data_IF_608175341398
#
_entry.id   IF_608175341398
#
_cell.length_a   1.000
_cell.length_b   1.000
_cell.length_c   1.000
_cell.angle_alpha   90.00
_cell.angle_beta   90.00
_cell.angle_gamma   90.00
#
_symmetry.space_group_name_H-M   'P 1'
#
loop_
_entity.id
_entity.type
_entity.pdbx_description
1 polymer ?
#
# COMPACT_ATOMS: atom_id res chain seq x y z
N UNK A 1 -0.53 -20.18 1.51
CA UNK A 1 -0.79 -20.28 -0.08
C UNK A 1 -1.06 -18.46 -0.20
N UNK A 2 -0.33 -17.89 -1.48
CA UNK A 2 -0.58 -16.52 -1.19
C UNK A 2 -1.54 -16.82 -2.19
N UNK A 3 -2.48 -15.51 -1.34
CA UNK A 3 -3.66 -15.03 -2.37
C UNK A 3 -3.95 -14.07 -3.58
N UNK A 4 -2.22 -13.93 -3.94
CA UNK A 4 -2.56 -12.93 -4.69
C UNK A 4 -1.81 -13.93 -6.00
N UNK A 5 -1.98 -13.78 -7.38
CA UNK A 5 -1.12 -13.52 -8.41
C UNK A 5 0.07 -13.00 -8.72
N UNK A 6 1.00 -13.42 -9.70
CA UNK A 6 2.10 -12.85 -9.61
C UNK A 6 1.83 -11.58 -10.75
N UNK A 7 0.25 -11.65 -11.21
CA UNK A 7 0.26 -11.08 -12.12
C UNK A 7 -0.75 -9.45 -11.49
N UNK A 8 -1.46 -9.67 -9.92
CA UNK A 8 -1.66 -8.88 -9.04
C UNK A 8 -0.70 -8.28 -8.05
N UNK A 9 0.11 -8.77 -8.03
CA UNK A 9 1.38 -8.25 -7.01
C UNK A 9 2.47 -7.28 -8.76
N UNK A 10 2.40 -7.65 -9.60
CA UNK A 10 3.06 -6.74 -10.22
C UNK A 10 1.94 -5.71 -10.68
N UNK A 11 1.17 -5.85 -10.83
CA UNK A 11 0.12 -4.81 -11.01
C UNK A 11 0.02 -3.51 -9.69
N UNK A 12 -0.05 -4.40 -8.38
CA UNK A 12 0.05 -3.29 -7.61
C UNK A 12 1.49 -2.39 -7.24
N UNK A 13 2.67 -3.13 -7.72
CA UNK A 13 3.78 -2.37 -7.57
C UNK A 13 4.11 -1.78 -8.42
N UNK A 14 3.50 -1.76 -9.85
CA UNK A 14 3.00 -0.79 -11.17
C UNK A 14 2.46 0.62 -10.41
N UNK A 15 1.74 0.40 -9.64
CA UNK A 15 0.56 1.36 -8.97
C UNK A 15 1.63 2.28 -7.53
N UNK A 16 2.56 1.41 -6.74
CA UNK A 16 3.57 1.70 -6.11
C UNK A 16 4.98 2.83 -6.80
N UNK A 17 5.34 2.05 -7.70
CA UNK A 17 6.21 3.26 -8.25
C UNK A 17 6.04 4.01 -9.06
N UNK A 18 4.78 3.91 -9.38
CA UNK A 18 4.13 5.04 -10.11
C UNK A 18 3.93 6.19 -8.58
N UNK A 19 3.48 5.73 -7.49
CA UNK A 19 3.33 7.18 -6.45
C UNK A 19 4.41 7.71 -5.81
N UNK A 20 5.52 6.22 -6.12
CA UNK A 20 7.16 6.74 -5.65
C UNK A 20 7.70 7.96 -6.76
N UNK A 21 7.48 8.50 -5.77
CA UNK A 21 7.78 9.72 -6.97
C UNK A 21 9.24 10.52 -6.60
N UNK A 22 10.03 9.93 -5.54
CA UNK A 22 11.72 10.11 -4.75
C UNK A 22 12.30 9.25 -5.46
N UNK A 23 11.52 7.82 -6.39
CA UNK A 23 12.52 6.60 -6.69
C UNK A 23 13.17 5.85 -5.04
N UNK A 24 12.91 6.06 -3.64
CA UNK A 24 13.29 5.70 -3.00
C UNK A 24 12.88 4.06 -1.76
N UNK A 25 11.87 3.83 -3.09
CA UNK A 25 11.25 2.51 -2.81
C UNK A 25 10.30 2.54 -1.21
N UNK A 26 9.61 3.48 -0.86
CA UNK A 26 9.25 3.63 -0.03
C UNK A 26 8.04 4.86 -0.18
N UNK A 27 6.70 4.87 0.38
CA UNK A 27 5.78 6.00 0.16
C UNK A 27 5.74 6.50 1.34
N UNK A 28 5.49 7.83 1.00
CA UNK A 28 4.84 8.56 2.52
C UNK A 28 3.44 8.38 2.62
N UNK A 29 3.08 9.30 3.49
CA UNK A 29 1.45 9.10 3.63
C UNK A 29 0.33 9.85 2.84
N UNK A 30 1.09 11.02 2.57
CA UNK A 30 0.61 11.15 1.02
C UNK A 30 0.13 10.20 -0.43
N UNK A 31 1.51 9.80 -0.15
CA UNK A 31 1.34 9.14 -1.42
C UNK A 31 0.37 7.67 -1.13
N UNK A 32 0.46 7.18 -0.18
CA UNK A 32 0.18 6.03 0.17
C UNK A 32 -1.18 6.67 0.53
N UNK A 33 -1.69 7.64 0.34
CA UNK A 33 -3.22 8.11 0.52
C UNK A 33 -3.68 7.77 -0.73
N UNK A 34 -3.08 8.19 -1.75
CA UNK A 34 -3.48 8.52 -3.36
C UNK A 34 -3.37 7.28 -3.86
N UNK A 35 -2.92 5.91 -3.64
CA UNK A 35 -2.76 4.86 -3.84
C UNK A 35 -3.64 3.84 -3.81
N UNK A 36 -3.75 4.39 -2.15
CA UNK A 36 -5.04 3.52 -1.85
C UNK A 36 -6.30 3.59 -2.18
N UNK A 37 -6.52 5.14 -2.63
CA UNK A 37 -7.77 5.85 -3.11
C UNK A 37 -8.09 4.64 -4.82
N UNK A 38 -6.77 4.86 -5.27
CA UNK A 38 -7.12 3.68 -6.90
C UNK A 38 -7.44 2.64 -6.45
N UNK A 39 -6.23 1.63 -5.51
CA UNK A 39 -6.76 0.15 -5.07
C UNK A 39 -8.22 0.01 -4.97
N UNK A 40 -8.61 0.95 -3.59
CA UNK A 40 -9.88 0.73 -3.12
C UNK A 40 -11.05 2.19 -2.58
N UNK A 41 -11.38 2.36 -4.21
CA UNK A 41 -11.96 3.87 -4.46
C UNK A 41 -13.14 3.87 -3.30
N UNK A 42 -13.71 2.69 -2.40
CA UNK A 42 -15.16 3.02 -1.51
C UNK A 42 -14.27 2.63 -0.32
N UNK A 43 -13.14 3.24 0.02
CA UNK A 43 -12.63 3.28 1.10
C UNK A 43 -12.52 5.25 1.23
N UNK A 44 -12.35 5.04 2.96
CA UNK A 44 -12.43 6.36 3.06
C UNK A 44 -10.89 6.75 3.41
N UNK A 45 -10.71 8.15 3.26
CA UNK A 45 -9.03 8.59 3.64
C UNK A 45 -8.58 8.31 4.71
N UNK A 46 -9.73 8.38 5.93
CA UNK A 46 -9.67 7.76 7.45
C UNK A 46 -8.69 6.38 7.60
N UNK A 47 -9.75 5.04 6.61
CA UNK A 47 -9.22 4.09 6.48
C UNK A 47 -7.28 4.30 6.19
N UNK A 48 -7.25 4.71 5.24
CA UNK A 48 -6.08 5.07 4.21
C UNK A 48 -4.96 5.44 5.41
N UNK A 49 -5.20 6.56 6.14
CA UNK A 49 -4.48 7.03 7.23
C UNK A 49 -4.19 5.53 8.36
N UNK A 50 -5.64 5.10 8.79
CA UNK A 50 -5.05 4.30 9.92
C UNK A 50 -3.98 3.22 9.14
N UNK A 51 -4.53 2.66 7.56
CA UNK A 51 -3.53 1.72 6.81
C UNK A 51 -1.96 2.10 7.25
N UNK A 52 -1.44 3.33 6.94
CA UNK A 52 -0.31 3.51 6.59
C UNK A 52 0.17 3.67 8.39
N UNK A 53 -0.49 3.90 9.31
CA UNK A 53 0.23 4.37 10.49
C UNK A 53 0.25 2.33 10.76
N UNK A 54 -0.76 2.08 10.34
CA UNK A 54 -0.25 0.79 10.97
C UNK A 54 0.80 -0.09 10.21
N UNK A 55 0.80 -0.03 8.86
CA UNK A 55 1.79 -0.15 8.45
C UNK A 55 3.61 0.37 9.04
N UNK A 56 3.73 1.62 9.08
CA UNK A 56 4.51 2.25 9.36
C UNK A 56 4.59 2.07 10.68
N UNK A 57 5.36 0.64 11.22
CA UNK A 57 5.06 0.68 12.74
C UNK A 57 6.24 0.96 13.23
N UNK A 58 7.11 1.34 12.61
CA UNK A 58 8.73 1.85 13.32
C UNK A 58 8.47 3.28 13.24
N UNK A 59 7.57 4.44 12.87
CA UNK A 59 7.43 5.41 12.37
C UNK A 59 8.32 6.00 11.76
N UNK A 60 9.10 5.59 10.69
CA UNK A 60 9.69 6.21 10.11
C UNK A 60 9.27 7.47 9.11
N UNK A 61 8.13 7.42 9.05
CA UNK A 61 7.35 8.24 8.09
C UNK A 61 7.26 7.88 6.81
N UNK A 62 7.28 6.81 6.32
CA UNK A 62 7.64 6.07 4.61
C UNK A 62 7.46 4.58 5.21
N UNK A 63 6.35 3.26 4.02
CA UNK A 63 6.68 2.41 4.10
C UNK A 63 6.89 2.09 2.60
N UNK A 64 7.49 0.74 2.71
CA UNK A 64 7.85 -0.17 1.55
C UNK A 64 7.25 -1.18 1.45
N UNK A 65 7.65 -1.70 -0.24
CA UNK A 65 6.51 -2.44 -0.97
C UNK A 65 6.36 -3.64 -0.26
N UNK A 66 7.01 -4.37 0.63
CA UNK A 66 6.96 -5.31 1.00
C UNK A 66 5.70 -5.21 2.05
N UNK A 67 6.21 -3.91 3.21
CA UNK A 67 5.19 -3.77 3.94
C UNK A 67 3.78 -3.31 3.21
N UNK A 68 3.95 -3.16 2.76
CA UNK A 68 2.64 -2.62 1.96
C UNK A 68 1.77 -3.80 1.56
N UNK A 69 2.82 -4.90 0.81
CA UNK A 69 1.99 -5.89 0.15
C UNK A 69 2.08 -6.98 1.42
N UNK A 70 2.22 -7.04 2.55
CA UNK A 70 1.87 -7.79 3.67
C UNK A 70 0.41 -7.12 4.08
N UNK A 71 0.54 -6.04 4.48
CA UNK A 71 -0.90 -5.47 4.97
C UNK A 71 -1.93 -5.64 3.77
N UNK A 72 -1.87 -5.30 2.57
CA UNK A 72 -3.09 -5.50 1.53
C UNK A 72 -3.28 -6.79 1.48
N UNK A 73 -2.34 -7.86 1.52
CA UNK A 73 -2.99 -9.29 1.49
C UNK A 73 -3.55 -9.36 2.54
N UNK A 74 -3.49 -9.00 4.02
CA UNK A 74 -4.10 -9.74 5.73
C UNK A 74 -5.47 -8.53 5.18
N UNK A 75 -5.77 -7.70 4.83
CA UNK A 75 -6.62 -6.87 4.76
C UNK A 75 -7.87 -7.25 3.93
N UNK A 76 -7.38 -7.21 2.98
CA UNK A 76 -8.44 -7.35 1.65
C UNK A 76 -8.17 -8.43 0.59
N UNK A 77 -7.82 -9.60 0.85
CA UNK A 77 -7.56 -10.65 0.48
C UNK A 77 -8.40 -11.91 1.05
N UNK A 78 -8.33 -11.75 2.39
CA UNK A 78 -9.42 -12.60 2.98
C UNK A 78 -10.64 -13.02 2.53
N UNK A 79 -11.46 -12.38 1.74
CA UNK A 79 -12.34 -12.81 1.29
C UNK A 79 -13.01 -13.93 0.43
#
# INVERSE_FOLDING_TARGET
MSKLSKEDVAEIRDHFEFFDRNHNDQLEEREFIELFKILAPDASREMAIRGFHTIDADGNGGIDFEEFLDWWQMNWTVF
#
